data_IF_709576787766
#
_entry.id   IF_709576787766
#
_cell.length_a   1.000
_cell.length_b   1.000
_cell.length_c   1.000
_cell.angle_alpha   90.00
_cell.angle_beta   90.00
_cell.angle_gamma   90.00
#
_symmetry.space_group_name_H-M   'P 1'
#
loop_
_entity.id
_entity.type
_entity.pdbx_description
1 polymer ?
#
# COMPACT_ATOMS: atom_id res chain seq x y z
N UNK A 1 14.71 37.32 22.04
CA UNK A 1 15.78 36.50 21.57
C UNK A 1 15.24 34.97 21.94
N UNK A 2 14.11 34.30 21.60
CA UNK A 2 13.25 33.59 21.84
C UNK A 2 13.01 32.56 20.87
N UNK A 3 14.00 32.46 20.14
CA UNK A 3 14.12 31.39 18.74
C UNK A 3 15.08 30.31 18.12
N UNK A 4 15.97 30.30 19.85
CA UNK A 4 16.60 28.56 19.98
C UNK A 4 16.07 27.25 20.65
N UNK A 5 15.02 27.87 21.47
CA UNK A 5 14.78 26.73 22.37
C UNK A 5 13.69 26.10 21.92
N UNK A 6 12.97 26.11 21.00
CA UNK A 6 11.78 25.38 20.48
C UNK A 6 12.46 24.63 19.41
N UNK A 7 14.02 24.72 18.79
CA UNK A 7 14.51 24.35 17.71
C UNK A 7 15.25 23.08 18.41
N UNK A 8 15.69 23.33 19.36
CA UNK A 8 16.79 22.73 20.28
C UNK A 8 15.49 20.87 20.45
N UNK A 9 14.36 21.50 21.42
CA UNK A 9 13.45 20.31 21.60
C UNK A 9 13.12 19.50 20.09
N UNK A 10 12.80 20.12 18.82
CA UNK A 10 12.39 19.14 17.91
C UNK A 10 13.64 18.58 17.53
N UNK A 11 14.95 19.29 17.36
CA UNK A 11 15.66 18.47 17.29
C UNK A 11 16.69 17.21 18.07
N UNK A 12 15.95 17.33 19.21
CA UNK A 12 15.67 16.38 20.09
C UNK A 12 14.92 15.36 20.04
N UNK A 13 13.59 15.62 19.65
CA UNK A 13 12.57 14.86 19.47
C UNK A 13 13.21 13.63 18.30
N UNK A 14 13.35 14.64 17.20
CA UNK A 14 13.67 14.18 15.98
C UNK A 14 14.80 13.04 16.20
N UNK A 15 16.16 13.61 16.74
CA UNK A 15 16.97 12.53 16.69
C UNK A 15 17.01 11.16 17.86
N UNK A 16 16.04 11.01 19.23
CA UNK A 16 15.46 10.09 19.49
C UNK A 16 14.49 9.27 18.82
N UNK A 17 13.47 9.50 18.20
CA UNK A 17 12.80 8.96 17.30
C UNK A 17 13.50 8.55 16.03
N UNK A 18 14.69 9.07 15.93
CA UNK A 18 15.78 7.92 14.59
C UNK A 18 16.39 7.31 14.98
N UNK A 19 16.87 7.28 16.53
CA UNK A 19 17.27 6.14 17.17
C UNK A 19 17.48 4.65 16.88
N UNK A 20 15.85 4.14 16.62
CA UNK A 20 15.46 3.31 16.34
C UNK A 20 15.33 2.34 15.04
N UNK A 21 15.16 4.08 14.23
CA UNK A 21 14.72 3.16 12.94
C UNK A 21 15.82 4.13 11.71
N UNK A 22 16.83 3.00 11.11
CA UNK A 22 17.81 3.42 10.45
C UNK A 22 17.06 4.93 9.22
N UNK A 23 18.14 5.74 9.91
CA UNK A 23 17.34 6.99 8.85
C UNK A 23 17.82 6.88 7.45
N UNK A 24 19.21 6.65 7.18
CA UNK A 24 19.47 6.57 5.70
C UNK A 24 17.96 5.60 4.77
N UNK A 25 17.56 4.57 5.33
CA UNK A 25 16.62 3.69 4.78
C UNK A 25 15.56 4.22 4.77
N UNK A 26 15.61 5.20 5.08
CA UNK A 26 14.21 6.17 5.32
C UNK A 26 14.58 7.24 4.17
N UNK A 27 15.26 7.39 4.10
CA UNK A 27 15.85 8.77 2.82
C UNK A 27 16.11 7.98 1.27
N UNK A 28 15.94 6.65 1.49
CA UNK A 28 16.22 5.93 0.40
C UNK A 28 15.04 5.79 -0.67
N UNK A 29 13.86 5.49 0.58
CA UNK A 29 12.47 5.09 0.65
C UNK A 29 12.10 6.44 -0.28
N UNK A 30 12.29 7.51 0.42
CA UNK A 30 11.71 8.41 -0.15
C UNK A 30 12.29 8.87 -1.46
N UNK A 31 13.45 9.06 -1.62
CA UNK A 31 13.75 8.88 -3.07
C UNK A 31 13.29 8.06 -3.95
N UNK A 32 13.31 6.89 -3.54
CA UNK A 32 12.39 5.99 -4.44
C UNK A 32 10.66 5.92 -4.69
N UNK A 33 10.41 6.94 -3.88
CA UNK A 33 9.05 6.81 -4.11
C UNK A 33 8.68 8.20 -4.60
N UNK A 34 9.50 8.76 -4.70
CA UNK A 34 9.14 10.31 -5.40
C UNK A 34 9.96 10.44 -6.55
N UNK A 35 10.67 9.30 -7.38
CA UNK A 35 11.37 9.32 -8.32
C UNK A 35 10.65 8.53 -9.16
N UNK A 36 10.08 7.48 -8.94
CA UNK A 36 9.61 6.62 -9.91
C UNK A 36 7.99 6.65 -10.57
N UNK A 37 7.86 6.82 -11.90
CA UNK A 37 6.52 7.06 -12.41
C UNK A 37 5.46 6.06 -12.28
N UNK A 38 5.86 5.26 -11.60
CA UNK A 38 4.89 4.34 -10.82
C UNK A 38 3.42 4.72 -10.02
N UNK A 39 2.56 4.24 -9.92
CA UNK A 39 1.63 4.69 -9.01
C UNK A 39 1.57 3.71 -7.55
N UNK A 40 1.29 4.26 -6.83
CA UNK A 40 2.20 4.44 -5.43
C UNK A 40 1.89 2.89 -4.84
N UNK A 41 0.77 2.64 -5.46
CA UNK A 41 0.28 0.59 -4.91
C UNK A 41 1.41 -0.06 -5.55
N UNK A 42 2.34 0.33 -7.12
CA UNK A 42 3.26 -0.34 -7.51
C UNK A 42 4.69 0.18 -7.12
N UNK A 43 5.24 1.21 -6.29
CA UNK A 43 6.06 1.57 -6.43
C UNK A 43 7.23 0.71 -5.16
N UNK A 44 6.27 0.27 -4.34
CA UNK A 44 7.19 -0.89 -3.41
C UNK A 44 8.01 -2.00 -4.12
N UNK A 45 9.01 -2.45 -3.55
CA UNK A 45 10.28 -3.43 -4.48
C UNK A 45 9.64 -4.57 -4.92
N UNK A 46 8.31 -4.77 -3.63
CA UNK A 46 7.76 -6.45 -3.53
C UNK A 46 6.51 -6.31 -3.61
N UNK A 47 6.14 -4.63 -3.95
CA UNK A 47 4.48 -4.61 -4.49
C UNK A 47 3.79 -5.57 -5.11
N UNK A 48 4.16 -5.57 -6.47
CA UNK A 48 3.70 -6.31 -7.62
C UNK A 48 3.60 -7.79 -7.36
N UNK A 49 4.16 -8.34 -6.24
CA UNK A 49 3.91 -10.08 -5.77
C UNK A 49 2.79 -10.14 -4.91
N UNK A 50 2.51 -8.80 -3.85
CA UNK A 50 1.42 -8.46 -3.70
C UNK A 50 0.00 -8.16 -4.29
N UNK A 51 0.02 -7.60 -5.27
CA UNK A 51 -0.88 -6.73 -6.11
C UNK A 51 -1.29 -7.62 -6.89
N UNK A 52 -0.80 -8.22 -7.80
CA UNK A 52 -0.98 -9.21 -8.74
C UNK A 52 -2.11 -10.24 -8.43
N UNK A 53 -1.40 -11.04 -7.46
CA UNK A 53 -1.94 -12.08 -6.70
C UNK A 53 -3.80 -12.12 -6.10
N UNK A 54 -3.52 -10.20 -5.16
CA UNK A 54 -4.62 -9.71 -4.68
C UNK A 54 -6.07 -9.44 -6.02
N UNK A 55 -5.51 -8.62 -7.03
CA UNK A 55 -6.26 -8.92 -8.53
C UNK A 55 -6.73 -9.82 -8.83
N UNK A 56 -6.18 -11.00 -8.75
CA UNK A 56 -6.24 -12.31 -9.26
C UNK A 56 -7.68 -13.04 -8.72
N UNK A 57 -7.64 -12.95 -7.76
CA UNK A 57 -8.65 -13.23 -6.73
C UNK A 57 -10.29 -12.32 -6.44
N UNK A 58 -9.50 -11.08 -6.32
CA UNK A 58 -10.82 -10.06 -6.36
C UNK A 58 -11.63 -10.43 -7.64
N UNK A 59 -10.76 -10.77 -9.09
CA UNK A 59 -11.97 -10.53 -9.87
C UNK A 59 -12.20 -12.37 -9.59
N UNK A 60 -11.76 -13.31 -9.61
CA UNK A 60 -12.27 -14.78 -9.23
C UNK A 60 -13.70 -14.57 -8.61
N UNK A 61 -13.50 -13.93 -7.36
CA UNK A 61 -14.39 -13.37 -6.07
C UNK A 61 -15.69 -12.77 -6.61
N UNK A 62 -15.25 -12.00 -7.45
CA UNK A 62 -16.64 -11.20 -8.19
C UNK A 62 -17.52 -11.91 -9.19
N UNK A 63 -16.24 -12.31 -10.14
CA UNK A 63 -16.88 -13.07 -11.60
C UNK A 63 -18.22 -13.91 -10.89
N UNK A 64 -17.69 -15.20 -9.68
CA UNK A 64 -18.40 -15.74 -9.80
C UNK A 64 -20.09 -16.08 -9.24
N UNK A 65 -20.02 -14.54 -8.57
CA UNK A 65 -21.45 -14.39 -7.50
C UNK A 65 -22.41 -13.50 -9.00
N UNK A 66 -21.32 -13.18 -10.01
CA UNK A 66 -22.26 -12.38 -11.14
C UNK A 66 -22.64 -13.81 -12.06
N UNK A 67 -21.85 -14.52 -12.39
CA UNK A 67 -22.20 -15.68 -12.91
C UNK A 67 -23.71 -16.29 -12.63
N UNK A 68 -23.74 -16.95 -11.05
CA UNK A 68 -24.56 -17.35 -10.66
C UNK A 68 -25.74 -16.14 -10.37
N UNK A 69 -25.73 -14.94 -10.40
CA UNK A 69 -26.81 -14.34 -10.53
C UNK A 69 -27.19 -14.25 -11.64
N UNK A 70 -26.57 -14.11 -12.52
CA UNK A 70 -27.21 -14.23 -14.27
C UNK A 70 -27.85 -15.57 -14.36
N UNK A 71 -27.07 -16.82 -13.58
CA UNK A 71 -28.16 -18.08 -13.90
C UNK A 71 -29.60 -17.91 -12.69
N UNK A 72 -29.27 -17.15 -11.76
CA UNK A 72 -30.49 -17.35 -11.20
C UNK A 72 -31.56 -16.35 -11.83
N UNK A 73 -31.33 -15.06 -12.41
CA UNK A 73 -32.19 -14.69 -13.23
C UNK A 73 -33.04 -15.05 -14.17
N UNK A 74 -32.55 -15.87 -14.92
CA UNK A 74 -32.77 -16.82 -15.98
C UNK A 74 -33.16 -18.10 -15.70
N UNK A 75 -33.58 -18.25 -14.34
CA UNK A 75 -34.42 -19.65 -13.43
C UNK A 75 -33.15 -20.85 -13.70
N UNK A 76 -32.07 -20.84 -14.20
CA UNK A 76 -31.16 -22.08 -14.80
C UNK A 76 -30.73 -22.45 -13.15
N UNK A 77 -31.50 -23.21 -12.46
CA UNK A 77 -30.94 -23.37 -11.18
C UNK A 77 -30.15 -25.01 -11.16
N UNK A 78 -28.78 -25.30 -10.58
CA UNK A 78 -28.42 -26.30 -10.52
C UNK A 78 -28.47 -27.79 -10.68
N UNK A 79 -28.41 -28.52 -11.40
CA UNK A 79 -28.75 -29.86 -11.60
C UNK A 79 -28.28 -30.39 -10.56
N UNK A 80 -29.34 -31.06 -9.68
CA UNK A 80 -28.86 -32.14 -8.44
C UNK A 80 -28.51 -33.44 -8.99
#
# INVERSE_FOLDING_TARGET
MELTEHDEGKAIYISIATSEMNPQRIIELQKRYQTTPKPLYLRGARSALLVYPFYALFAVTTAVPLYYTGRAIIGLKEKN
#
